data_IF_299681661426
#
_entry.id   IF_299681661426
#
_cell.length_a   1.000
_cell.length_b   1.000
_cell.length_c   1.000
_cell.angle_alpha   90.00
_cell.angle_beta   90.00
_cell.angle_gamma   90.00
#
_symmetry.space_group_name_H-M   'P 1'
#
loop_
_entity.id
_entity.type
_entity.pdbx_description
1 polymer ?
#
# COMPACT_ATOMS: atom_id res chain seq x y z
N UNK A 1 26.41 -20.61 36.34
CA UNK A 1 24.60 -21.23 35.76
C UNK A 1 24.12 -20.22 35.19
N UNK A 2 23.88 -20.46 34.28
CA UNK A 2 23.17 -20.05 32.80
C UNK A 2 22.19 -19.04 33.61
N UNK A 3 21.75 -18.00 32.67
CA UNK A 3 20.89 -16.88 32.78
C UNK A 3 20.59 -16.29 31.39
N UNK A 4 20.76 -16.80 29.70
CA UNK A 4 20.64 -16.20 28.83
C UNK A 4 19.19 -15.69 28.69
N UNK A 5 19.04 -14.42 29.23
CA UNK A 5 17.85 -13.47 28.88
C UNK A 5 17.69 -13.57 27.24
N UNK A 6 16.86 -14.44 26.59
CA UNK A 6 16.40 -13.99 25.48
C UNK A 6 15.08 -13.76 25.29
N UNK A 7 15.74 -12.32 24.95
CA UNK A 7 14.75 -11.09 24.42
C UNK A 7 14.37 -11.70 23.53
N UNK A 8 13.04 -12.13 23.17
CA UNK A 8 12.03 -12.41 22.30
C UNK A 8 11.71 -11.18 21.97
N UNK A 9 12.32 -10.49 20.72
CA UNK A 9 11.89 -8.61 19.85
C UNK A 9 10.30 -9.16 19.07
N UNK A 10 9.56 -9.29 19.68
CA UNK A 10 8.49 -8.55 18.79
C UNK A 10 9.18 -8.07 17.42
N UNK A 11 9.17 -8.21 16.25
CA UNK A 11 9.42 -7.46 15.53
C UNK A 11 8.97 -6.40 15.30
N UNK A 12 9.61 -4.89 15.17
CA UNK A 12 8.93 -4.11 14.78
C UNK A 12 8.44 -3.52 13.77
N UNK A 13 6.56 -3.45 13.99
CA UNK A 13 5.46 -3.59 12.91
C UNK A 13 5.94 -2.48 12.51
N UNK A 14 6.65 -2.33 11.45
CA UNK A 14 6.57 -0.65 10.71
C UNK A 14 4.91 -0.33 10.18
N UNK A 15 4.31 0.95 11.10
CA UNK A 15 3.12 1.15 10.63
C UNK A 15 2.78 1.51 9.40
N UNK A 16 3.71 1.47 8.44
CA UNK A 16 3.71 2.09 7.05
C UNK A 16 3.45 0.62 6.28
N UNK A 17 3.86 -0.56 6.62
CA UNK A 17 4.09 -1.59 6.03
C UNK A 17 2.32 -2.28 5.67
N UNK A 18 1.94 -2.20 4.27
CA UNK A 18 0.66 -2.86 4.75
C UNK A 18 0.92 -4.49 4.66
N UNK A 19 -0.56 -5.28 5.10
CA UNK A 19 -0.70 -6.75 5.40
C UNK A 19 -1.87 -6.66 3.76
N UNK A 20 -1.79 -7.65 2.99
CA UNK A 20 -2.57 -8.04 1.89
C UNK A 20 -3.82 -7.95 2.61
N UNK A 21 -4.86 -7.37 1.86
CA UNK A 21 -6.39 -7.36 2.31
C UNK A 21 -7.29 -6.09 3.53
N UNK A 22 -5.89 -5.83 4.02
CA UNK A 22 -6.19 -5.17 5.76
C UNK A 22 -6.17 -3.48 5.32
N UNK A 23 -7.18 -2.67 5.47
CA UNK A 23 -7.21 -1.50 5.39
C UNK A 23 -6.64 -1.16 6.83
N UNK A 24 -5.40 0.16 5.82
CA UNK A 24 -5.37 1.17 7.17
C UNK A 24 -6.17 2.07 7.12
N UNK A 25 -6.48 3.04 8.69
CA UNK A 25 -7.64 3.64 8.34
C UNK A 25 -7.31 4.75 8.96
N UNK A 26 -7.98 6.45 9.08
CA UNK A 26 -8.09 7.44 10.02
C UNK A 26 -6.64 8.01 9.38
N UNK A 27 -6.35 7.89 7.66
CA UNK A 27 -5.50 8.79 7.23
C UNK A 27 -5.95 10.15 7.07
N UNK A 28 -4.79 11.07 7.53
CA UNK A 28 -4.83 12.57 7.08
C UNK A 28 -3.69 13.12 6.95
N UNK A 29 -3.61 14.02 6.00
CA UNK A 29 -2.72 14.99 5.50
C UNK A 29 -3.11 16.90 5.07
N UNK A 30 -2.11 17.53 4.85
CA UNK A 30 -2.28 18.58 4.44
C UNK A 30 -2.30 19.00 2.62
N UNK A 31 -2.78 19.82 2.23
CA UNK A 31 -2.44 19.63 0.67
C UNK A 31 -0.96 19.98 0.20
N UNK A 32 -0.36 19.12 -0.60
CA UNK A 32 0.71 18.74 -1.16
C UNK A 32 1.54 17.44 -0.91
N UNK A 33 1.14 17.32 0.82
CA UNK A 33 1.64 16.19 1.44
C UNK A 33 1.64 14.73 1.13
N UNK A 34 2.37 14.22 1.12
CA UNK A 34 2.08 12.35 1.13
C UNK A 34 2.49 11.40 2.15
N UNK A 35 1.65 10.77 1.93
CA UNK A 35 1.70 9.80 2.62
C UNK A 35 1.58 8.27 2.28
N UNK A 36 3.56 7.55 3.33
CA UNK A 36 3.18 6.38 2.02
C UNK A 36 3.36 5.03 2.71
N UNK A 37 2.94 4.10 2.28
CA UNK A 37 2.75 2.45 2.64
C UNK A 37 3.41 1.85 1.73
N UNK A 38 3.89 0.49 2.39
CA UNK A 38 4.72 -0.43 1.32
C UNK A 38 3.72 -1.83 1.24
N UNK A 39 4.17 -2.76 0.23
CA UNK A 39 3.41 -3.94 0.12
C UNK A 39 4.29 -4.70 -0.58
N UNK A 40 4.73 -5.80 -0.35
CA UNK A 40 5.66 -6.76 -0.43
C UNK A 40 5.18 -7.52 -1.80
N UNK A 41 4.85 -7.64 -3.15
CA UNK A 41 4.64 -8.84 -3.74
C UNK A 41 5.11 -10.02 -4.46
N UNK A 42 5.09 -10.91 -3.83
CA UNK A 42 5.30 -12.09 -4.21
C UNK A 42 5.28 -12.75 -5.81
N UNK A 43 6.45 -13.20 -6.01
CA UNK A 43 6.88 -13.62 -7.67
C UNK A 43 5.44 -14.48 -7.89
N UNK A 44 5.53 -14.40 -9.00
CA UNK A 44 3.73 -15.31 -9.49
C UNK A 44 2.95 -14.75 -9.16
N UNK A 45 2.32 -13.60 -8.41
CA UNK A 45 1.03 -12.69 -7.91
C UNK A 45 0.19 -12.77 -9.54
N UNK A 46 -0.63 -12.74 -9.46
CA UNK A 46 -1.61 -12.77 -10.52
C UNK A 46 -1.93 -11.42 -10.55
N UNK A 47 -2.34 -10.65 -9.51
CA UNK A 47 -2.55 -9.29 -9.20
C UNK A 47 -2.33 -8.55 -7.87
N UNK A 48 -1.83 -7.54 -8.08
CA UNK A 48 -2.17 -6.59 -7.04
C UNK A 48 -3.13 -5.18 -7.11
N UNK A 49 -3.91 -5.11 -6.16
CA UNK A 49 -5.02 -4.08 -6.01
C UNK A 49 -4.35 -2.83 -5.20
N UNK A 50 -4.99 -1.76 -5.40
CA UNK A 50 -4.80 -0.74 -4.14
C UNK A 50 -6.05 0.13 -4.77
N UNK A 51 -6.88 0.64 -3.20
CA UNK A 51 -7.92 0.71 -2.81
C UNK A 51 -7.50 2.20 -1.97
N UNK A 52 -8.23 3.45 -2.33
CA UNK A 52 -8.31 4.51 -1.91
C UNK A 52 -9.55 4.89 -0.94
N UNK A 53 -10.18 4.84 -0.38
CA UNK A 53 -11.74 5.06 0.17
C UNK A 53 -11.89 6.40 1.57
N UNK A 54 -13.00 7.00 1.09
CA UNK A 54 -13.70 7.77 2.04
C UNK A 54 -13.75 9.28 1.69
N UNK A 55 -14.51 10.28 2.30
CA UNK A 55 -15.48 11.29 1.58
C UNK A 55 -14.92 12.48 1.82
N UNK A 56 -13.69 12.86 2.72
CA UNK A 56 -13.15 14.01 3.18
C UNK A 56 -11.95 14.32 2.21
N UNK A 57 -12.21 15.77 1.69
CA UNK A 57 -10.80 16.03 0.46
C UNK A 57 -10.70 15.41 -0.78
N UNK A 58 -9.31 15.31 -1.03
CA UNK A 58 -9.37 15.02 -2.79
C UNK A 58 -7.49 14.41 -2.69
N UNK A 59 -7.75 13.44 -2.64
CA UNK A 59 -6.59 12.48 -2.32
C UNK A 59 -6.04 11.48 -3.64
N UNK A 60 -5.44 11.87 -3.87
CA UNK A 60 -4.54 10.91 -5.27
C UNK A 60 -4.12 9.32 -4.50
N UNK A 61 -4.24 8.78 -5.51
CA UNK A 61 -3.35 7.55 -5.19
C UNK A 61 -2.08 7.17 -6.88
N UNK A 62 -0.88 7.12 -5.99
CA UNK A 62 0.17 6.22 -6.65
C UNK A 62 1.04 5.39 -6.30
N UNK A 63 0.61 4.15 -6.93
CA UNK A 63 1.72 3.50 -6.51
C UNK A 63 3.48 3.34 -7.64
N UNK A 64 4.48 2.75 -7.23
CA UNK A 64 5.81 2.33 -7.66
C UNK A 64 6.31 0.77 -7.19
N UNK A 65 7.13 0.61 -8.26
CA UNK A 65 8.01 -0.53 -7.88
C UNK A 65 9.47 -0.58 -7.70
N UNK A 66 9.89 -0.77 -6.11
CA UNK A 66 10.97 -0.71 -5.55
C UNK A 66 11.70 0.90 -5.27
N UNK A 67 10.78 1.89 -5.15
CA UNK A 67 11.06 3.37 -4.65
C UNK A 67 9.74 4.08 -4.84
N UNK A 68 9.73 4.99 -4.22
CA UNK A 68 8.76 6.10 -3.98
C UNK A 68 8.05 6.91 -5.22
N UNK A 69 6.53 6.48 -5.56
CA UNK A 69 6.63 7.60 -6.18
C UNK A 69 6.15 8.71 -6.53
N UNK A 70 6.16 9.50 -7.58
CA UNK A 70 6.22 10.78 -7.57
C UNK A 70 4.81 11.11 -8.50
N UNK A 71 4.52 12.72 -8.76
CA UNK A 71 3.78 13.25 -9.33
C UNK A 71 3.92 12.52 -10.94
N UNK A 72 5.24 12.08 -11.43
CA UNK A 72 5.54 11.98 -12.84
C UNK A 72 6.64 10.75 -13.37
N UNK A 73 6.82 9.82 -11.86
CA UNK A 73 6.99 8.48 -12.01
C UNK A 73 6.25 7.79 -11.09
N UNK A 74 5.55 7.05 -12.14
CA UNK A 74 4.64 5.99 -10.95
C UNK A 74 4.04 4.04 -12.40
N UNK A 75 4.05 3.34 -11.57
CA UNK A 75 3.69 2.54 -12.29
C UNK A 75 1.84 2.57 -12.68
N UNK A 76 1.24 2.68 -11.62
CA UNK A 76 0.03 3.37 -11.74
C UNK A 76 -0.54 4.28 -10.78
N UNK A 77 -1.79 5.00 -10.78
CA UNK A 77 -2.02 6.18 -10.83
C UNK A 77 -3.70 6.18 -10.44
N UNK A 78 -4.48 6.52 -9.67
CA UNK A 78 -5.91 7.20 -9.67
C UNK A 78 -6.00 8.73 -9.04
N UNK A 79 -6.66 9.73 -9.90
CA UNK A 79 -6.52 11.24 -9.15
C UNK A 79 -7.67 11.14 -10.07
N UNK A 80 -9.01 11.13 -9.82
CA UNK A 80 -10.40 10.94 -9.94
C UNK A 80 -10.34 12.57 -8.42
N UNK A 81 -11.40 13.18 -8.99
CA UNK A 81 -11.92 14.02 -8.24
C UNK A 81 -12.60 14.05 -6.55
N UNK A 82 -12.06 13.00 -6.50
CA UNK A 82 -12.79 12.01 -4.90
C UNK A 82 -11.12 11.45 -4.18
N UNK A 83 -11.54 11.56 -2.88
CA UNK A 83 -10.82 10.36 -2.25
C UNK A 83 -11.01 8.70 -2.67
N UNK A 84 -11.95 8.29 -3.90
CA UNK A 84 -12.20 7.17 -3.75
C UNK A 84 -11.35 6.47 -5.15
N UNK A 85 -10.56 6.17 -5.08
CA UNK A 85 -9.18 6.19 -6.07
C UNK A 85 -8.51 3.99 -5.98
N UNK A 86 -8.53 3.84 -7.55
CA UNK A 86 -8.16 2.80 -7.27
C UNK A 86 -7.30 2.11 -8.96
N UNK A 87 -6.11 1.59 -7.81
CA UNK A 87 -5.01 1.13 -8.83
C UNK A 87 -4.96 -0.56 -8.74
N UNK A 88 -5.24 -0.77 -10.08
CA UNK A 88 -5.08 -2.56 -10.22
C UNK A 88 -3.75 -2.67 -11.11
N UNK A 89 -2.98 -3.40 -10.98
CA UNK A 89 -1.80 -4.41 -11.98
C UNK A 89 -1.79 -5.40 -11.69
N UNK A 90 -2.01 -5.76 -12.91
CA UNK A 90 -2.05 -7.41 -13.74
C UNK A 90 -1.11 -7.89 -13.54
N UNK A 91 -0.56 -9.06 -13.19
CA UNK A 91 0.58 -9.95 -13.58
C UNK A 91 2.09 -8.95 -13.15
N UNK A 92 1.78 -8.62 -11.65
CA UNK A 92 2.88 -7.73 -11.13
C UNK A 92 4.39 -8.41 -10.90
N UNK A 93 5.27 -7.41 -11.19
CA UNK A 93 6.55 -7.78 -10.71
C UNK A 93 6.77 -8.45 -9.67
N UNK A 94 7.80 -9.60 -8.98
CA UNK A 94 7.89 -9.40 -7.54
C UNK A 94 8.64 -8.43 -6.65
N UNK A 95 8.54 -7.94 -6.02
CA UNK A 95 9.10 -6.97 -4.64
C UNK A 95 8.39 -5.99 -4.50
N UNK A 96 9.14 -4.79 -3.42
CA UNK A 96 7.79 -4.12 -2.63
C UNK A 96 7.64 -2.67 -3.44
N UNK A 97 6.02 -3.09 -3.42
CA UNK A 97 5.08 -1.81 -4.03
C UNK A 97 5.34 -0.67 -3.07
N UNK A 98 5.44 0.43 -3.24
CA UNK A 98 5.13 1.86 -2.49
C UNK A 98 3.81 2.77 -3.16
N UNK A 99 2.89 2.30 -2.47
CA UNK A 99 1.53 3.39 -2.28
C UNK A 99 2.02 4.49 -1.67
N UNK A 100 1.75 5.74 -2.24
CA UNK A 100 1.91 7.36 -2.21
C UNK A 100 -0.07 7.80 -2.44
N UNK A 101 -0.19 8.33 -1.27
CA UNK A 101 -1.44 8.39 -1.40
C UNK A 101 -0.85 10.04 -1.08
N UNK A 102 -1.02 10.91 -2.13
CA UNK A 102 -0.80 12.21 -2.19
C UNK A 102 -2.20 13.47 -2.21
N UNK A 103 -1.80 14.77 -0.94
CA UNK A 103 -3.06 15.23 -0.42
C UNK A 103 -3.08 16.38 -1.73
N UNK A 104 -3.88 15.90 -2.74
CA UNK A 104 -4.05 17.01 -3.79
C UNK A 104 -5.02 18.56 -3.05
N UNK A 105 -6.12 18.21 -1.79
CA UNK A 105 -5.96 18.70 -1.11
C UNK A 105 -6.07 17.99 0.36
N UNK A 106 -6.16 18.83 1.26
CA UNK A 106 -5.92 18.22 2.74
C UNK A 106 -6.88 17.42 2.55
N UNK A 107 -7.04 16.23 3.60
CA UNK A 107 -8.20 15.01 3.67
C UNK A 107 -8.14 14.69 4.94
N UNK A 108 -9.19 13.88 5.70
CA UNK A 108 -9.00 13.07 6.86
C UNK A 108 -9.78 12.06 6.39
N UNK A 109 -9.47 11.08 7.68
CA UNK A 109 -10.31 9.86 7.95
C UNK A 109 -10.20 8.58 7.06
N UNK A 110 -9.54 8.88 6.14
CA UNK A 110 -9.27 8.26 4.47
C UNK A 110 -9.18 6.31 5.08
N UNK A 111 -8.97 6.20 4.32
CA UNK A 111 -8.25 4.34 4.25
C UNK A 111 -7.84 3.95 3.03
N UNK A 112 -6.59 3.13 3.01
CA UNK A 112 -5.51 2.68 2.23
C UNK A 112 -5.89 1.42 2.38
N UNK A 113 -5.89 0.39 1.46
CA UNK A 113 -5.73 -1.19 1.38
C UNK A 113 -5.27 -1.79 0.22
N UNK A 114 -4.06 -2.58 0.56
CA UNK A 114 -3.92 -3.04 -0.99
C UNK A 114 -4.27 -4.72 -0.85
N UNK A 115 -4.66 -5.01 -1.50
CA UNK A 115 -4.73 -7.04 -1.62
C UNK A 115 -3.76 -7.66 -2.80
N UNK A 116 -3.04 -8.33 -2.31
CA UNK A 116 -2.51 -9.25 -3.39
C UNK A 116 -2.91 -10.36 -3.82
N UNK A 117 -2.94 -10.60 -4.86
CA UNK A 117 -3.84 -12.31 -5.24
C UNK A 117 -2.42 -13.10 -6.01
N UNK A 118 -2.04 -13.84 -5.45
CA UNK A 118 -0.98 -15.25 -5.62
C UNK A 118 -1.61 -15.84 -6.61
N UNK A 119 -0.66 -16.01 -7.24
CA UNK A 119 -1.43 -17.30 -8.54
C UNK A 119 -1.76 -18.52 -7.58
N UNK A 120 -3.04 -19.07 -7.79
CA UNK A 120 -3.48 -19.84 -6.69
C UNK A 120 -2.33 -21.19 -7.26
N UNK A 121 -1.95 -22.03 -5.72
CA UNK A 121 -0.52 -23.10 -6.09
C UNK A 121 -1.18 -24.01 -6.76
N UNK A 122 -0.62 -24.32 -7.63
CA UNK A 122 -1.29 -25.88 -8.18
C UNK A 122 -1.76 -27.00 -7.40
N UNK A 123 -2.88 -26.96 -7.32
CA UNK A 123 -3.12 -28.28 -5.81
C UNK A 123 -3.27 -29.59 -6.88
N UNK A 124 -1.71 -29.84 -6.72
CA UNK A 124 -1.35 -30.86 -7.37
C UNK A 124 -2.43 -32.17 -6.35
N UNK A 125 -3.08 -32.92 -7.52
CA UNK A 125 -3.38 -34.01 -6.93
C UNK A 125 -2.78 -34.76 -6.54
#
# INVERSE_FOLDING_TARGET
MQGKLVSGGVPPVDPNKLKSGVAVTGLGAATGQWLYYTIDVPAGSTSVKFDLSGTSGDADLFTQLNGKPTTTAYKCKSDGSTSTETCQLSNPAAGTYTVGVYAYAAFSNLSVKATVTPTPAAVKP
#
